data_IF_391348410441
#
_entry.id   IF_391348410441
#
_cell.length_a   1.000
_cell.length_b   1.000
_cell.length_c   1.000
_cell.angle_alpha   90.00
_cell.angle_beta   90.00
_cell.angle_gamma   90.00
#
_symmetry.space_group_name_H-M   'P 1'
#
loop_
_entity.id
_entity.type
_entity.pdbx_description
1 polymer ?
#
# COMPACT_ATOMS: atom_id res chain seq x y z
N UNK A 1 -28.78 -18.21 -18.37
CA UNK A 1 -27.72 -17.13 -17.22
C UNK A 1 -26.19 -17.83 -17.68
N UNK A 2 -26.50 -19.56 -17.37
CA UNK A 2 -25.22 -20.00 -17.80
C UNK A 2 -24.05 -19.66 -18.64
N UNK A 3 -24.70 -19.17 -19.55
CA UNK A 3 -23.85 -19.10 -20.76
C UNK A 3 -23.08 -17.98 -20.90
N UNK A 4 -23.89 -16.65 -20.12
CA UNK A 4 -23.05 -15.29 -19.98
C UNK A 4 -22.11 -15.16 -18.97
N UNK A 5 -22.20 -15.94 -17.62
CA UNK A 5 -20.74 -16.19 -16.83
C UNK A 5 -20.34 -16.91 -17.18
N UNK A 6 -20.40 -17.93 -18.36
CA UNK A 6 -18.84 -18.64 -18.91
C UNK A 6 -18.64 -17.99 -19.73
N UNK A 7 -19.10 -16.47 -20.54
CA UNK A 7 -18.08 -16.11 -21.80
C UNK A 7 -17.84 -15.05 -21.11
N UNK A 8 -17.99 -14.44 -20.20
CA UNK A 8 -17.12 -13.38 -19.08
C UNK A 8 -15.80 -14.27 -18.25
N UNK A 9 -16.32 -15.31 -17.89
CA UNK A 9 -14.94 -15.77 -17.34
C UNK A 9 -13.81 -16.41 -18.19
N UNK A 10 -14.26 -16.46 -19.33
CA UNK A 10 -13.66 -16.86 -20.64
C UNK A 10 -12.82 -15.53 -21.39
N UNK A 11 -13.57 -14.44 -20.90
CA UNK A 11 -13.02 -13.51 -21.66
C UNK A 11 -11.97 -12.92 -20.66
N UNK A 12 -12.23 -12.66 -19.43
CA UNK A 12 -11.20 -12.28 -18.37
C UNK A 12 -10.19 -13.59 -18.28
N UNK A 13 -10.05 -15.01 -19.07
CA UNK A 13 -8.84 -16.01 -18.98
C UNK A 13 -8.30 -15.50 -20.24
N UNK A 14 -8.75 -14.36 -21.20
CA UNK A 14 -8.09 -14.24 -22.56
C UNK A 14 -7.44 -12.99 -22.27
N UNK A 15 -7.57 -12.02 -21.03
CA UNK A 15 -6.94 -10.91 -20.62
C UNK A 15 -5.53 -10.77 -20.81
N UNK A 16 -5.04 -9.82 -21.22
CA UNK A 16 -3.65 -9.83 -21.37
C UNK A 16 -3.11 -9.52 -20.01
N UNK A 17 -1.97 -9.78 -19.28
CA UNK A 17 -1.40 -9.48 -18.00
C UNK A 17 -1.72 -7.75 -17.72
N UNK A 18 -1.86 -7.50 -16.64
CA UNK A 18 -2.19 -6.09 -16.53
C UNK A 18 -0.53 -5.15 -16.81
N UNK A 19 -1.24 -4.24 -17.65
CA UNK A 19 -0.09 -3.26 -17.71
C UNK A 19 -0.17 -2.24 -17.43
N UNK A 20 1.04 -1.47 -17.08
CA UNK A 20 0.90 0.45 -16.62
C UNK A 20 -0.31 1.37 -17.29
N UNK A 21 -0.38 0.93 -18.07
CA UNK A 21 -1.32 2.01 -19.18
C UNK A 21 -2.94 1.39 -18.82
N UNK A 22 -3.13 -0.21 -18.77
CA UNK A 22 -3.96 -0.58 -18.28
C UNK A 22 -4.50 -0.24 -17.26
N UNK A 23 -3.77 -0.61 -16.04
CA UNK A 23 -4.12 -0.08 -14.88
C UNK A 23 -4.66 1.38 -14.69
N UNK A 24 -3.88 2.22 -15.13
CA UNK A 24 -4.10 3.52 -15.50
C UNK A 24 -5.53 4.40 -15.70
N UNK A 25 -5.64 3.31 -17.01
CA UNK A 25 -6.88 3.61 -17.65
C UNK A 25 -7.80 3.59 -16.99
N UNK A 26 -8.06 2.17 -16.15
CA UNK A 26 -9.23 1.48 -15.76
C UNK A 26 -9.38 2.31 -14.14
N UNK A 27 -8.18 2.87 -13.76
CA UNK A 27 -8.68 3.29 -12.55
C UNK A 27 -9.41 5.34 -12.86
N UNK A 28 -8.96 5.72 -14.05
CA UNK A 28 -9.05 7.28 -14.10
C UNK A 28 -10.30 6.93 -15.00
N UNK A 29 -10.84 5.79 -15.39
CA UNK A 29 -12.34 5.55 -15.92
C UNK A 29 -13.06 5.44 -14.09
N UNK A 30 -12.69 4.79 -13.25
CA UNK A 30 -13.43 4.63 -12.20
C UNK A 30 -13.94 5.90 -11.98
N UNK A 31 -12.16 6.71 -11.58
CA UNK A 31 -12.84 7.91 -10.74
C UNK A 31 -13.72 9.12 -11.54
N UNK A 32 -13.83 8.82 -13.15
CA UNK A 32 -14.54 9.78 -13.61
C UNK A 32 -16.24 9.59 -13.38
N UNK A 33 -16.44 8.00 -12.86
CA UNK A 33 -18.08 7.49 -12.70
C UNK A 33 -17.82 8.12 -10.85
N UNK A 34 -17.25 8.70 -9.99
CA UNK A 34 -17.07 8.78 -8.97
C UNK A 34 -17.17 7.22 -8.23
N UNK A 35 -16.09 6.47 -8.71
CA UNK A 35 -15.51 5.16 -7.65
C UNK A 35 -14.64 5.57 -7.14
N UNK A 36 -14.41 5.24 -6.22
CA UNK A 36 -13.00 4.88 -5.45
C UNK A 36 -12.54 3.82 -5.81
N UNK A 37 -10.94 4.27 -5.66
CA UNK A 37 -9.72 3.10 -5.69
C UNK A 37 -9.82 2.34 -5.01
N UNK A 38 -9.88 1.28 -4.53
CA UNK A 38 -9.58 0.73 -3.30
C UNK A 38 -8.42 -0.12 -3.45
N UNK A 39 -7.74 -0.51 -2.54
CA UNK A 39 -6.71 -1.82 -2.92
C UNK A 39 -5.74 -2.01 -1.14
N UNK A 40 -5.19 -3.10 -1.47
CA UNK A 40 -5.07 -3.77 -0.34
C UNK A 40 -3.38 -4.00 0.03
N UNK A 41 -2.96 -3.72 0.82
CA UNK A 41 -1.86 -4.38 1.49
C UNK A 41 -1.93 -5.57 2.22
N UNK A 42 -1.39 -6.29 1.56
CA UNK A 42 -1.09 -8.07 1.31
C UNK A 42 0.30 -8.44 2.24
N UNK A 43 -0.19 -9.30 2.92
CA UNK A 43 1.21 -10.48 3.20
C UNK A 43 0.56 -12.06 3.66
N UNK A 44 -0.40 -12.06 3.40
CA UNK A 44 -0.88 -13.86 2.98
C UNK A 44 -2.29 -14.06 2.35
N UNK A 45 -1.70 -15.19 1.51
CA UNK A 45 -3.46 -15.80 0.73
C UNK A 45 -4.25 -15.89 1.17
N UNK A 46 -4.67 -15.66 2.04
CA UNK A 46 -6.13 -15.39 2.67
C UNK A 46 -6.49 -14.12 2.32
N UNK A 47 -5.67 -12.74 2.67
CA UNK A 47 -6.16 -11.79 2.68
C UNK A 47 -6.12 -11.70 0.83
N UNK A 48 -5.06 -11.70 -0.50
CA UNK A 48 -5.55 -11.98 -1.63
C UNK A 48 -6.83 -12.43 -1.77
N UNK A 49 -7.00 -13.73 -1.94
CA UNK A 49 -8.69 -14.68 -2.07
C UNK A 49 -9.39 -13.54 -1.86
N UNK A 50 -9.83 -12.55 -0.71
CA UNK A 50 -10.51 -11.64 -0.57
C UNK A 50 -10.24 -11.31 -1.23
N UNK A 51 -9.38 -9.77 -1.51
CA UNK A 51 -9.39 -8.77 -2.54
C UNK A 51 -9.97 -8.83 -3.67
N UNK A 52 -9.50 -10.37 -4.29
CA UNK A 52 -9.45 -10.93 -5.63
C UNK A 52 -10.95 -11.20 -5.61
N UNK A 53 -11.95 -11.50 -4.77
CA UNK A 53 -13.36 -12.11 -4.91
C UNK A 53 -14.18 -10.71 -4.73
N UNK A 54 -13.93 -9.60 -3.52
CA UNK A 54 -14.39 -8.39 -3.72
C UNK A 54 -14.27 -7.55 -4.72
N UNK A 55 -12.86 -7.85 -5.48
CA UNK A 55 -12.60 -6.99 -6.88
C UNK A 55 -12.27 -5.68 -6.50
N UNK A 56 -10.88 -6.12 -5.58
CA UNK A 56 -10.43 -4.47 -4.86
C UNK A 56 -9.55 -4.07 -6.56
N UNK A 57 -9.03 -3.20 -6.41
CA UNK A 57 -8.24 -2.63 -7.39
C UNK A 57 -7.07 -2.71 -7.80
N UNK A 58 -6.29 -2.83 -7.00
CA UNK A 58 -4.78 -3.84 -6.59
C UNK A 58 -4.57 -4.40 -5.51
N UNK A 59 -3.65 -5.38 -5.03
CA UNK A 59 -3.06 -5.57 -4.22
C UNK A 59 -1.48 -5.18 -4.21
N UNK A 60 -0.83 -4.86 -2.97
CA UNK A 60 0.85 -4.41 -2.53
C UNK A 60 1.10 -5.82 -1.64
N UNK A 61 1.88 -6.16 -1.97
CA UNK A 61 2.47 -7.36 -1.28
C UNK A 61 3.91 -6.51 -0.58
N UNK A 62 3.75 -7.10 0.46
CA UNK A 62 4.46 -6.09 1.34
C UNK A 62 5.26 -6.79 2.79
N UNK A 63 6.36 -6.66 3.28
CA UNK A 63 6.93 -7.61 4.68
C UNK A 63 5.82 -6.76 5.49
N UNK A 64 5.73 -5.96 6.14
CA UNK A 64 5.28 -5.05 7.17
C UNK A 64 4.08 -5.72 7.90
N UNK A 65 3.07 -6.40 6.78
CA UNK A 65 1.92 -7.36 7.21
C UNK A 65 2.46 -8.53 8.14
N UNK A 66 3.79 -9.16 7.93
CA UNK A 66 4.10 -10.39 8.63
C UNK A 66 4.27 -9.97 9.89
N UNK A 67 4.57 -9.24 10.06
CA UNK A 67 4.67 -8.75 11.90
C UNK A 67 3.27 -8.97 12.42
N UNK A 68 1.95 -8.74 11.58
CA UNK A 68 0.62 -8.63 12.51
C UNK A 68 0.62 -10.39 12.59
N UNK A 69 1.00 -10.96 11.98
CA UNK A 69 0.84 -12.61 11.72
C UNK A 69 1.75 -13.18 12.91
N UNK A 70 2.56 -12.65 13.19
CA UNK A 70 3.71 -12.95 14.32
C UNK A 70 2.97 -12.75 15.65
N UNK A 71 1.73 -11.62 15.76
CA UNK A 71 1.23 -11.37 16.98
C UNK A 71 1.54 -9.88 17.52
N UNK A 72 2.75 -9.10 16.54
CA UNK A 72 3.37 -7.93 17.07
C UNK A 72 2.78 -6.91 16.45
N UNK A 73 2.98 -5.56 16.85
CA UNK A 73 1.76 -4.54 16.32
C UNK A 73 2.74 -4.24 14.94
N UNK A 74 2.25 -3.17 13.86
CA UNK A 74 2.25 -2.99 12.55
C UNK A 74 4.27 -2.65 12.90
N UNK A 75 5.02 -2.92 12.30
CA UNK A 75 6.51 -2.83 12.21
C UNK A 75 7.39 -3.83 11.04
N UNK A 76 8.63 -2.68 10.64
CA UNK A 76 8.83 -3.28 10.02
C UNK A 76 9.68 -4.14 9.87
N UNK A 77 10.28 -5.41 9.51
CA UNK A 77 11.53 -6.34 9.64
C UNK A 77 12.49 -6.03 9.14
N UNK A 78 13.55 -6.80 9.62
CA UNK A 78 15.00 -6.70 9.48
C UNK A 78 15.06 -6.84 7.63
N UNK A 79 15.88 -6.49 6.64
CA UNK A 79 15.76 -7.01 5.26
C UNK A 79 14.39 -7.42 4.18
N UNK A 80 13.59 -6.42 4.47
CA UNK A 80 12.18 -6.80 3.25
C UNK A 80 12.25 -6.82 2.36
N UNK A 81 12.88 -7.22 1.67
CA UNK A 81 13.57 -7.39 0.32
C UNK A 81 13.02 -8.84 0.27
N UNK A 82 13.81 -9.29 1.43
CA UNK A 82 13.72 -10.76 1.12
C UNK A 82 12.39 -11.47 1.49
N UNK A 83 11.81 -10.77 2.54
CA UNK A 83 10.46 -11.35 2.87
C UNK A 83 9.08 -10.77 1.88
N UNK A 84 9.42 -9.42 1.41
CA UNK A 84 8.05 -9.20 0.60
C UNK A 84 8.16 -10.33 -0.63
N UNK A 85 9.66 -10.26 -1.12
CA UNK A 85 9.78 -10.92 -3.15
C UNK A 85 8.95 -12.52 -2.35
N UNK A 86 9.77 -13.51 -1.86
CA UNK A 86 9.14 -14.38 -1.94
C UNK A 86 7.41 -14.70 -1.63
N UNK A 87 7.01 -13.90 -0.79
CA UNK A 87 5.62 -13.97 -1.19
C UNK A 87 4.45 -13.75 -2.54
N UNK A 88 5.46 -13.44 -3.57
CA UNK A 88 4.64 -13.46 -4.89
C UNK A 88 3.90 -14.55 -4.91
N UNK A 89 4.95 -16.09 -5.16
CA UNK A 89 4.35 -17.07 -5.27
C UNK A 89 2.62 -17.40 -4.48
N UNK A 90 2.80 -17.12 -2.81
CA UNK A 90 1.87 -17.45 -2.33
C UNK A 90 0.21 -17.01 -2.79
N UNK A 91 0.84 -15.48 -2.99
CA UNK A 91 -0.26 -14.39 -3.30
C UNK A 91 -1.10 -14.32 -4.34
N UNK A 92 0.08 -14.80 -5.63
CA UNK A 92 -0.47 -15.01 -6.80
C UNK A 92 -1.14 -16.22 -7.05
N UNK A 93 -0.98 -16.97 -6.17
CA UNK A 93 -1.70 -18.11 -6.36
C UNK A 93 -3.50 -18.18 -6.11
N UNK A 94 -3.56 -16.94 -5.48
CA UNK A 94 -4.83 -16.70 -5.13
C UNK A 94 -5.45 -16.33 -5.77
N UNK A 95 -5.03 -15.25 -6.85
CA UNK A 95 -5.04 -13.92 -7.54
C UNK A 95 -5.10 -14.23 -9.47
N UNK A 96 -5.97 -13.92 -9.66
CA UNK A 96 -6.28 -14.50 -11.45
C UNK A 96 -5.57 -12.77 -12.31
N UNK A 97 -6.14 -12.07 -11.56
CA UNK A 97 -7.09 -10.74 -12.22
C UNK A 97 -6.53 -9.63 -11.57
N UNK A 98 -6.37 -9.38 -10.42
CA UNK A 98 -6.16 -8.61 -9.61
C UNK A 98 -4.87 -8.04 -10.12
N UNK A 99 -4.54 -6.81 -10.10
CA UNK A 99 -2.71 -6.35 -10.39
C UNK A 99 -1.85 -6.51 -9.01
N UNK A 100 -1.16 -7.09 -8.82
CA UNK A 100 -0.12 -7.29 -8.15
C UNK A 100 1.17 -6.31 -7.83
N UNK A 101 1.18 -5.52 -7.01
CA UNK A 101 2.32 -4.29 -6.81
C UNK A 101 3.07 -5.04 -6.00
N UNK A 102 4.37 -4.91 -6.33
CA UNK A 102 5.70 -5.06 -5.19
C UNK A 102 5.74 -4.22 -3.86
N UNK A 103 5.69 -4.56 -3.23
CA UNK A 103 6.25 -3.01 -2.10
C UNK A 103 7.52 -3.22 -2.08
N UNK A 104 8.34 -2.72 -2.11
CA UNK A 104 10.18 -2.95 -1.95
C UNK A 104 10.58 -1.63 -1.00
N UNK A 105 12.01 -1.98 -0.35
CA UNK A 105 12.47 -0.94 0.50
C UNK A 105 13.36 -0.92 -0.90
N UNK A 106 13.68 0.58 -0.55
CA UNK A 106 14.38 1.28 -1.76
C UNK A 106 15.71 1.34 -1.17
N UNK A 107 15.86 0.92 -0.10
CA UNK A 107 17.25 1.77 0.83
C UNK A 107 18.33 0.14 0.94
N UNK A 108 17.84 -0.83 0.28
CA UNK A 108 18.49 -2.18 -0.02
C UNK A 108 20.25 -2.08 -0.55
N UNK A 109 21.17 -2.28 0.47
CA UNK A 109 22.53 -2.00 0.12
C UNK A 109 22.83 -3.57 -1.16
N UNK A 110 21.95 -4.38 -0.83
CA UNK A 110 22.36 -5.15 -2.07
C UNK A 110 22.09 -4.83 -3.87
N UNK A 111 21.21 -3.75 -3.88
CA UNK A 111 20.38 -2.73 -4.94
C UNK A 111 21.43 -1.49 -5.26
N UNK A 112 21.93 -1.35 -4.47
CA UNK A 112 22.80 0.12 -4.15
C UNK A 112 23.50 0.78 -5.72
N UNK A 113 23.46 1.51 -6.21
CA UNK A 113 23.69 2.59 -7.59
C UNK A 113 22.80 2.31 -8.54
N UNK A 114 22.79 3.09 -9.42
CA UNK A 114 21.88 2.88 -10.85
C UNK A 114 21.63 1.67 -11.20
N UNK A 115 22.40 0.72 -11.47
CA UNK A 115 22.72 -1.03 -12.13
C UNK A 115 22.15 -1.35 -11.05
N UNK A 116 22.65 -1.26 -9.05
CA UNK A 116 21.60 -2.08 -8.51
C UNK A 116 19.97 -2.03 -8.63
N UNK A 117 19.81 0.01 -8.37
CA UNK A 117 17.77 -0.29 -8.85
C UNK A 117 17.40 -1.17 -10.15
N UNK A 118 17.78 -0.66 -11.64
CA UNK A 118 17.86 -1.57 -12.51
C UNK A 118 17.62 -2.86 -12.14
N UNK A 119 18.24 -3.81 -11.56
CA UNK A 119 18.54 -4.86 -11.05
C UNK A 119 17.10 -5.33 -10.06
N UNK A 120 16.78 -4.36 -9.06
CA UNK A 120 15.67 -4.23 -8.25
C UNK A 120 14.72 -4.48 -9.13
N UNK A 121 14.28 -3.62 -9.78
CA UNK A 121 13.00 -3.50 -11.11
C UNK A 121 12.95 -4.87 -11.68
N UNK A 122 14.00 -5.19 -12.60
CA UNK A 122 14.00 -6.46 -13.23
C UNK A 122 14.00 -7.91 -12.21
N UNK A 123 14.34 -7.82 -10.51
CA UNK A 123 13.80 -8.85 -10.45
C UNK A 123 12.45 -8.60 -10.06
N UNK A 124 12.14 -8.17 -9.86
CA UNK A 124 10.33 -7.78 -9.52
C UNK A 124 9.61 -8.13 -10.38
N UNK A 125 9.91 -7.51 -11.76
CA UNK A 125 8.97 -7.22 -13.44
C UNK A 125 9.43 -9.34 -13.68
N UNK A 126 10.29 -9.88 -13.41
CA UNK A 126 10.69 -11.02 -14.05
C UNK A 126 9.80 -11.66 -12.83
N UNK A 127 9.87 -11.60 -11.66
CA UNK A 127 8.45 -12.16 -10.50
C UNK A 127 7.34 -12.58 -10.94
N UNK A 128 6.93 -11.11 -11.97
CA UNK A 128 5.69 -11.39 -12.72
C UNK A 128 4.68 -10.03 -11.64
N UNK A 129 5.69 -9.21 -11.06
CA UNK A 129 4.49 -7.90 -10.40
C UNK A 129 4.20 -7.20 -11.56
N UNK A 130 3.77 -6.30 -11.21
CA UNK A 130 2.04 -5.62 -12.14
C UNK A 130 2.94 -4.32 -12.33
N UNK A 131 3.63 -4.03 -10.88
CA UNK A 131 4.25 -2.53 -10.46
C UNK A 131 4.78 -2.18 -9.55
N UNK A 132 5.49 -1.42 -8.94
CA UNK A 132 6.05 -0.85 -7.65
C UNK A 132 5.66 0.05 -6.83
N UNK A 133 6.15 0.03 -5.25
CA UNK A 133 5.78 0.73 -4.49
C UNK A 133 6.22 0.97 -3.37
N UNK A 134 7.24 1.90 -2.69
CA UNK A 134 7.86 2.43 -1.86
C UNK A 134 7.27 1.79 -0.66
N UNK A 135 7.37 0.37 -0.41
CA UNK A 135 6.73 -0.12 1.07
C UNK A 135 7.74 -1.52 1.74
N UNK A 136 8.45 -1.34 2.67
CA UNK A 136 8.22 -0.16 3.36
C UNK A 136 8.83 0.95 2.77
N UNK A 137 9.01 2.41 3.26
CA UNK A 137 9.09 3.70 3.26
C UNK A 137 10.27 4.31 4.35
N UNK A 138 11.58 4.73 3.89
CA UNK A 138 11.73 5.59 5.50
C UNK A 138 11.74 6.57 5.55
N UNK A 139 10.79 7.32 4.85
CA UNK A 139 10.18 8.90 5.00
C UNK A 139 9.55 8.86 6.58
N UNK A 140 9.54 7.75 7.25
CA UNK A 140 8.32 8.21 8.39
C UNK A 140 9.60 7.92 9.56
N UNK A 141 11.02 7.95 9.24
CA UNK A 141 12.10 7.43 10.01
C UNK A 141 13.24 8.57 10.11
N UNK A 142 12.59 9.85 9.60
CA UNK A 142 13.23 11.02 9.91
C UNK A 142 13.88 11.50 11.55
N UNK A 143 14.94 11.27 12.13
CA UNK A 143 15.83 12.12 10.82
C UNK A 143 16.92 11.07 10.50
N UNK A 144 16.74 9.92 10.62
CA UNK A 144 17.39 8.82 10.09
C UNK A 144 17.59 8.66 8.05
N UNK A 145 16.20 9.36 8.17
CA UNK A 145 16.54 9.87 6.39
C UNK A 145 17.73 10.45 5.80
N UNK A 146 17.90 11.68 6.93
CA UNK A 146 18.83 12.29 6.59
C UNK A 146 20.17 12.07 6.64
N UNK A 147 20.32 11.06 7.47
CA UNK A 147 22.00 10.68 7.75
C UNK A 147 22.14 9.86 6.54
N UNK A 148 21.19 9.43 5.50
CA UNK A 148 21.24 8.33 4.63
C UNK A 148 21.88 9.41 3.17
N UNK A 149 21.35 10.46 3.08
CA UNK A 149 21.71 11.50 2.03
C UNK A 149 23.00 11.25 1.63
N UNK A 150 24.21 11.59 2.12
CA UNK A 150 25.33 11.40 1.99
C UNK A 150 26.06 10.30 1.23
N UNK A 151 24.81 9.19 1.14
CA UNK A 151 25.52 7.74 1.03
C UNK A 151 24.65 7.53 -0.67
N UNK A 152 24.08 8.79 -0.70
CA UNK A 152 22.78 8.39 -1.76
C UNK A 152 22.02 7.61 -1.58
N UNK A 153 21.65 7.30 -0.37
CA UNK A 153 20.62 6.46 0.46
C UNK A 153 19.64 6.93 1.14
N UNK A 154 19.04 7.89 0.85
CA UNK A 154 17.82 8.64 1.12
C UNK A 154 16.98 8.74 0.40
N UNK A 155 16.15 9.83 0.42
CA UNK A 155 14.85 10.58 -0.01
C UNK A 155 14.84 10.14 -1.99
N UNK A 156 16.51 10.92 -2.04
CA UNK A 156 16.61 10.59 -3.80
C UNK A 156 16.31 9.53 -4.28
N UNK A 157 16.54 8.15 -3.52
CA UNK A 157 16.61 7.18 -4.10
C UNK A 157 15.18 6.33 -4.51
N UNK A 158 14.75 6.82 -3.35
CA UNK A 158 12.95 6.94 -3.90
C UNK A 158 12.74 7.50 -5.33
N UNK A 159 12.97 8.53 -5.29
CA UNK A 159 12.43 9.27 -6.28
C UNK A 159 13.49 8.80 -7.53
N UNK A 160 14.75 8.55 -7.51
CA UNK A 160 15.53 7.73 -8.65
C UNK A 160 14.61 6.45 -9.13
N UNK A 161 14.31 5.92 -8.32
CA UNK A 161 12.82 4.76 -8.59
C UNK A 161 11.81 4.92 -9.60
N UNK A 162 11.22 5.43 -9.09
CA UNK A 162 10.33 5.71 -9.68
C UNK A 162 10.34 6.86 -11.10
N UNK A 163 11.29 7.47 -10.99
CA UNK A 163 12.23 8.22 -12.36
C UNK A 163 12.63 6.88 -13.31
N UNK A 164 12.98 5.66 -12.98
CA UNK A 164 13.66 4.75 -13.46
C UNK A 164 12.60 3.87 -13.89
N UNK A 165 11.36 3.26 -12.88
CA UNK A 165 9.83 2.80 -13.89
C UNK A 165 9.19 3.46 -14.41
N UNK A 166 9.51 4.70 -14.70
CA UNK A 166 8.70 5.73 -15.40
C UNK A 166 10.01 5.72 -16.92
N UNK A 167 10.71 5.36 -17.07
CA UNK A 167 11.60 5.15 -18.32
C UNK A 167 11.28 3.75 -18.58
N UNK A 168 10.82 2.53 -17.71
CA UNK A 168 10.80 1.61 -18.05
C UNK A 168 9.23 1.26 -18.31
N UNK A 169 8.46 2.43 -18.35
CA UNK A 169 7.13 2.07 -18.26
C UNK A 169 6.64 1.21 -17.59
N UNK A 170 6.80 0.90 -16.15
CA UNK A 170 6.30 0.49 -15.15
C UNK A 170 5.36 1.45 -14.47
N UNK A 171 4.11 0.48 -13.55
CA UNK A 171 3.36 1.05 -13.10
C UNK A 171 3.53 1.42 -11.45
N UNK A 172 3.84 2.56 -10.90
CA UNK A 172 4.05 2.99 -9.65
C UNK A 172 3.21 3.61 -8.95
N UNK A 173 3.16 3.01 -7.63
CA UNK A 173 2.36 4.23 -6.70
C UNK A 173 3.26 4.51 -5.53
N UNK A 174 2.90 5.62 -4.94
CA UNK A 174 4.40 6.37 -4.11
C UNK A 174 3.77 6.45 -2.76
N UNK A 175 4.50 6.40 -1.68
CA UNK A 175 4.10 7.20 -0.23
C UNK A 175 4.95 8.64 -0.62
N UNK A 176 4.11 9.67 -0.11
CA UNK A 176 4.74 10.70 0.46
C UNK A 176 3.98 11.25 1.77
N UNK A 177 5.11 11.90 2.58
CA UNK A 177 4.30 12.06 3.45
C UNK A 177 4.19 13.53 4.16
N UNK A 178 4.79 14.55 3.13
CA UNK A 178 4.99 15.78 2.58
C UNK A 178 4.89 16.16 1.17
N UNK A 179 4.25 17.77 1.23
CA UNK A 179 4.02 18.30 0.28
C UNK A 179 5.01 18.47 -1.27
N UNK A 180 6.04 18.63 -0.17
CA UNK A 180 7.82 18.38 -0.81
C UNK A 180 7.73 17.05 -1.55
N UNK A 181 7.69 15.82 -1.05
CA UNK A 181 7.84 14.48 -1.10
C UNK A 181 6.86 13.97 -2.50
N UNK A 182 5.40 14.73 -2.40
CA UNK A 182 4.71 14.48 -3.24
C UNK A 182 5.04 14.97 -4.49
N UNK A 183 5.51 16.19 -4.43
CA UNK A 183 6.00 16.83 -5.64
C UNK A 183 7.19 16.16 -6.24
N UNK A 184 8.07 16.13 -5.93
CA UNK A 184 8.80 14.93 -6.03
C UNK A 184 9.16 14.05 -7.24
N UNK A 185 7.94 13.45 -6.30
CA UNK A 185 7.80 11.94 -6.90
C UNK A 185 6.64 12.15 -8.33
N UNK A 186 5.93 13.06 -8.49
CA UNK A 186 4.95 13.83 -9.23
C UNK A 186 5.76 13.98 -10.27
N UNK A 187 6.66 14.87 -10.23
CA UNK A 187 7.73 15.06 -11.56
C UNK A 187 8.45 13.84 -11.92
N UNK A 188 9.54 12.86 -11.08
CA UNK A 188 9.54 11.59 -11.69
C UNK A 188 8.73 11.16 -12.25
N UNK A 189 7.53 11.13 -12.62
CA UNK A 189 6.48 10.62 -13.55
C UNK A 189 5.82 9.32 -12.78
N UNK A 190 5.25 9.44 -11.10
CA UNK A 190 4.70 8.52 -10.70
C UNK A 190 3.35 8.61 -10.79
N UNK A 191 2.39 7.34 -11.22
CA UNK A 191 1.02 6.92 -11.72
C UNK A 191 0.11 7.40 -10.84
N UNK A 192 0.39 7.48 -9.48
CA UNK A 192 -0.57 7.66 -8.28
C UNK A 192 0.64 7.89 -6.89
N UNK A 193 0.21 8.88 -6.13
CA UNK A 193 0.67 8.94 -4.91
C UNK A 193 0.15 8.22 -3.66
N UNK A 194 0.41 8.10 -2.56
CA UNK A 194 -0.44 7.60 -1.07
C UNK A 194 -0.06 8.64 -0.02
N UNK A 195 -0.60 9.72 -0.17
CA UNK A 195 -0.75 10.65 0.85
C UNK A 195 -0.80 9.95 2.36
N UNK A 196 0.09 9.84 2.94
CA UNK A 196 0.46 8.92 4.49
C UNK A 196 -0.03 9.66 5.29
N UNK A 197 -1.01 9.65 6.38
CA UNK A 197 -1.44 10.43 7.90
C UNK A 197 -0.73 9.29 9.05
N UNK A 198 0.51 8.78 8.92
CA UNK A 198 1.00 7.84 9.82
C UNK A 198 0.43 6.44 10.38
N UNK A 199 1.34 5.72 11.23
CA UNK A 199 0.65 4.44 10.97
C UNK A 199 -0.88 4.22 11.34
N UNK A 200 -1.16 3.57 10.74
CA UNK A 200 -2.70 2.72 11.56
C UNK A 200 -2.80 2.84 12.66
N UNK A 201 -4.10 3.47 13.24
CA UNK A 201 -4.39 3.82 14.85
C UNK A 201 -4.97 2.30 15.10
N UNK A 202 -5.86 2.34 15.84
CA UNK A 202 -7.05 1.37 16.08
C UNK A 202 -6.41 -0.05 16.63
N UNK A 203 -7.68 -1.04 17.06
CA UNK A 203 -7.08 -2.25 17.09
C UNK A 203 -6.32 -2.20 18.64
N UNK A 204 -6.19 -4.02 18.83
CA UNK A 204 -5.71 -4.24 20.47
C UNK A 204 -3.91 -3.62 19.98
N UNK A 205 -3.26 -4.12 19.22
CA UNK A 205 -2.24 -3.90 18.96
C UNK A 205 -1.69 -2.73 17.92
N UNK A 206 -2.44 -1.86 17.65
CA UNK A 206 -1.95 -0.75 16.79
C UNK A 206 -0.83 -0.08 16.75
N UNK A 207 -0.46 0.99 16.18
CA UNK A 207 1.14 1.78 16.34
C UNK A 207 0.96 2.11 17.76
N UNK A 208 1.96 2.26 18.50
CA UNK A 208 2.48 3.02 19.70
C UNK A 208 2.07 4.45 19.86
N UNK A 209 1.12 4.91 20.49
CA UNK A 209 1.05 6.33 20.33
C UNK A 209 1.76 7.44 21.02
N UNK A 210 2.01 8.08 20.67
CA UNK A 210 2.88 9.31 20.18
C UNK A 210 3.43 9.50 21.85
N UNK A 211 3.23 9.33 23.36
CA UNK A 211 3.49 9.80 24.21
C UNK A 211 5.37 9.09 24.03
N UNK A 212 5.54 8.30 23.48
CA UNK A 212 6.92 7.39 23.83
C UNK A 212 7.99 7.68 22.59
N UNK A 213 7.27 8.51 21.49
CA UNK A 213 8.24 9.21 20.79
C UNK A 213 8.03 10.13 20.28
N UNK A 214 7.68 11.10 20.84
CA UNK A 214 7.62 12.70 20.26
C UNK A 214 8.40 13.32 19.28
N UNK A 215 9.23 12.84 18.82
CA UNK A 215 10.17 13.25 17.73
C UNK A 215 10.00 12.90 16.74
N UNK A 216 9.20 11.64 16.42
CA UNK A 216 8.94 10.46 14.72
C UNK A 216 7.63 10.85 14.57
N UNK A 217 7.60 11.30 13.11
CA UNK A 217 6.57 10.97 12.29
C UNK A 217 6.06 9.35 12.00
N UNK A 218 5.98 8.67 12.92
CA UNK A 218 5.34 7.63 13.27
C UNK A 218 4.22 8.11 14.11
N UNK A 219 4.20 9.20 14.44
CA UNK A 219 2.80 9.14 14.97
C UNK A 219 1.88 9.46 14.41
N UNK A 220 0.80 8.64 14.24
CA UNK A 220 -0.51 8.76 13.44
C UNK A 220 -0.88 10.26 13.96
N UNK A 221 -1.34 10.56 12.75
CA UNK A 221 -2.51 11.77 13.29
C UNK A 221 -3.76 11.14 13.85
N UNK A 222 -4.17 11.42 14.65
CA UNK A 222 -5.51 11.01 15.22
C UNK A 222 -6.37 11.76 15.39
N UNK A 223 -6.64 13.02 15.10
CA UNK A 223 -7.62 14.00 14.59
C UNK A 223 -7.68 13.84 13.20
N UNK A 224 -9.29 13.33 13.28
CA UNK A 224 -9.71 13.62 11.68
C UNK A 224 -9.62 14.30 10.46
N UNK A 225 -9.70 15.39 11.44
CA UNK A 225 -10.02 16.82 10.26
C UNK A 225 -8.69 17.24 10.05
N UNK A 226 -7.68 16.92 10.95
CA UNK A 226 -6.35 17.28 10.52
C UNK A 226 -5.52 15.95 9.89
N UNK A 227 -5.90 15.02 9.62
CA UNK A 227 -5.39 14.07 8.94
C UNK A 227 -5.95 14.26 7.53
N UNK A 228 -7.40 14.81 7.15
CA UNK A 228 -8.18 15.27 6.26
C UNK A 228 -7.04 16.00 5.26
N UNK A 229 -7.08 17.51 6.37
CA UNK A 229 -5.84 18.28 5.67
C UNK A 229 -4.92 18.12 5.46
N UNK A 230 -4.14 17.42 6.18
CA UNK A 230 -2.69 16.65 5.70
C UNK A 230 -2.62 16.11 4.63
N UNK A 231 -3.39 15.00 4.56
CA UNK A 231 -3.12 14.25 2.89
C UNK A 231 -4.31 15.34 1.70
N UNK A 232 -5.05 16.28 2.54
CA UNK A 232 -5.04 17.08 0.95
C UNK A 232 -4.00 18.20 0.47
N UNK A 233 -3.46 18.48 1.33
CA UNK A 233 -2.33 19.30 1.44
C UNK A 233 -1.09 18.78 0.51
N UNK A 234 -0.95 17.19 0.70
CA UNK A 234 -0.24 16.37 -0.25
C UNK A 234 -0.83 15.93 -1.90
N UNK A 235 -2.00 15.77 -1.58
CA UNK A 235 -2.73 15.69 -2.78
C UNK A 235 -2.43 16.80 -3.61
N UNK A 236 -3.01 18.03 -3.15
CA UNK A 236 -2.82 19.23 -3.86
C UNK A 236 -1.26 19.34 -4.53
N UNK A 237 -0.59 19.38 -3.50
CA UNK A 237 0.69 19.82 -4.20
C UNK A 237 1.70 18.31 -5.13
N UNK A 238 0.61 17.43 -5.29
CA UNK A 238 1.45 16.61 -6.11
C UNK A 238 0.50 17.04 -7.87
N UNK A 239 -0.81 17.49 -7.06
CA UNK A 239 -1.48 17.82 -8.43
C UNK A 239 -1.11 18.77 -9.13
N UNK A 240 -0.57 20.00 -8.59
CA UNK A 240 -0.11 21.45 -8.93
C UNK A 240 1.39 20.43 -9.81
N UNK A 241 1.76 19.32 -9.80
CA UNK A 241 2.62 18.96 -10.78
C UNK A 241 2.63 18.39 -11.98
N UNK A 242 1.48 17.20 -11.61
CA UNK A 242 0.77 16.63 -12.68
C UNK A 242 -1.00 16.29 -12.22
N UNK A 243 -1.54 17.15 -13.28
CA UNK A 243 -3.16 17.38 -12.67
C UNK A 243 -3.74 16.01 -13.09
N UNK A 244 -3.34 15.04 -13.21
CA UNK A 244 -4.27 13.75 -13.70
C UNK A 244 -3.09 12.66 -12.71
N UNK A 245 -2.59 12.86 -12.01
CA UNK A 245 -1.61 12.13 -10.62
C UNK A 245 -3.21 11.19 -10.39
N UNK A 246 -3.10 9.99 -10.11
CA UNK A 246 -4.07 9.16 -9.02
C UNK A 246 -3.51 9.59 -7.44
N UNK A 247 -4.96 10.02 -6.44
CA UNK A 247 -4.47 10.43 -4.98
C UNK A 247 -4.86 8.99 -4.24
N UNK A 248 -4.49 8.66 -3.31
CA UNK A 248 -5.15 7.43 -2.69
C UNK A 248 -4.50 7.48 -1.13
N UNK A 249 -5.39 7.77 -0.69
CA UNK A 249 -5.27 8.18 1.36
C UNK A 249 -4.65 6.55 2.10
N UNK A 250 -3.91 7.00 3.05
CA UNK A 250 -3.60 5.81 3.77
C UNK A 250 -3.14 6.12 5.18
N UNK A 251 -3.24 5.36 6.22
CA UNK A 251 -2.82 5.35 7.57
C UNK A 251 -3.71 6.45 8.74
N UNK A 252 -2.95 6.53 9.68
CA UNK A 252 -3.80 6.84 10.67
C UNK A 252 -4.49 7.15 11.10
N UNK A 253 -5.94 7.61 11.46
CA UNK A 253 -7.33 7.20 11.48
C UNK A 253 -8.39 6.55 10.74
N UNK A 254 -7.52 6.85 9.47
CA UNK A 254 -8.11 5.70 8.52
C UNK A 254 -8.30 4.48 8.47
N UNK A 255 -9.24 3.52 9.37
CA UNK A 255 -9.32 2.35 9.95
C UNK A 255 -10.41 1.23 9.73
N UNK A 256 -11.47 2.50 9.14
CA UNK A 256 -12.88 1.46 9.40
C UNK A 256 -13.82 2.08 8.33
N UNK A 257 -14.94 1.61 8.04
CA UNK A 257 -15.79 2.11 7.07
C UNK A 257 -16.20 3.59 7.25
N UNK A 258 -16.62 3.91 8.15
CA UNK A 258 -16.88 5.16 9.15
C UNK A 258 -15.42 6.64 9.00
N UNK A 259 -14.46 6.22 9.29
CA UNK A 259 -13.36 6.48 8.82
C UNK A 259 -13.35 6.92 7.04
N UNK A 260 -13.18 6.53 6.85
CA UNK A 260 -12.77 6.23 4.92
C UNK A 260 -14.03 7.33 4.75
N UNK A 261 -15.35 6.92 5.14
CA UNK A 261 -16.38 7.53 4.36
C UNK A 261 -16.20 9.00 4.81
N UNK A 262 -15.68 9.74 6.25
CA UNK A 262 -15.62 10.72 5.80
C UNK A 262 -14.63 11.39 5.70
N UNK A 263 -12.80 10.76 5.49
CA UNK A 263 -12.11 11.19 4.57
C UNK A 263 -12.28 11.26 3.24
N UNK A 264 -13.63 10.55 2.44
CA UNK A 264 -14.07 11.01 1.00
C UNK A 264 -14.99 12.05 0.86
N UNK A 265 -15.38 12.55 2.28
CA UNK A 265 -16.36 13.46 2.12
C UNK A 265 -15.65 14.55 2.37
N UNK A 266 -14.28 14.61 2.84
CA UNK A 266 -13.63 15.93 3.38
C UNK A 266 -12.24 16.22 2.29
N UNK A 267 -12.26 15.23 1.49
CA UNK A 267 -10.83 15.09 1.12
C UNK A 267 -11.54 15.14 -1.05
N UNK A 268 -10.48 15.82 -1.66
CA UNK A 268 -10.34 15.03 -3.43
C UNK A 268 -9.60 14.22 -3.58
N UNK A 269 -9.16 12.98 -2.51
CA UNK A 269 -8.37 11.71 -2.95
C UNK A 269 -9.02 11.09 -3.53
N UNK A 270 -8.71 10.05 -4.63
CA UNK A 270 -9.58 9.10 -5.57
C UNK A 270 -9.46 7.90 -5.06
N UNK A 271 -8.80 7.13 -3.90
CA UNK A 271 -9.44 5.95 -3.43
C UNK A 271 -8.79 6.06 -2.07
N UNK A 272 -8.69 4.87 -1.73
CA UNK A 272 -8.13 3.94 -0.05
C UNK A 272 -7.05 3.04 -0.28
N UNK A 273 -5.57 3.58 0.20
CA UNK A 273 -5.37 2.51 0.39
C UNK A 273 -5.09 1.44 1.99
N UNK A 274 -5.42 0.25 2.28
CA UNK A 274 -5.75 -0.03 3.47
C UNK A 274 -4.66 -1.83 3.99
N UNK A 275 -3.90 -1.93 4.87
CA UNK A 275 -3.66 -2.41 5.42
C UNK A 275 -4.00 -3.42 6.68
N UNK A 276 -4.04 -2.52 7.61
CA UNK A 276 -4.67 -2.57 9.09
C UNK A 276 -5.70 -3.08 9.59
N UNK A 277 -6.66 -2.42 8.22
CA UNK A 277 -8.20 -2.31 8.14
C UNK A 277 -8.45 -3.62 8.23
N UNK A 278 -8.29 -4.57 7.19
CA UNK A 278 -8.48 -6.22 6.67
C UNK A 278 -7.17 -7.29 7.59
N UNK A 279 -6.14 -7.32 7.57
CA UNK A 279 -5.35 -7.93 8.37
C UNK A 279 -4.95 -7.92 9.68
N UNK A 280 -5.79 -6.94 10.34
CA UNK A 280 -5.26 -6.94 11.42
C UNK A 280 -6.37 -6.55 12.78
N UNK A 281 -7.00 -5.78 12.02
CA UNK A 281 -8.20 -5.04 12.91
C UNK A 281 -9.57 -6.22 13.42
N UNK A 282 -9.86 -6.76 12.01
CA UNK A 282 -11.10 -7.28 12.39
C UNK A 282 -10.74 -8.82 12.25
N UNK A 283 -9.07 -9.35 12.22
CA UNK A 283 -8.81 -10.61 12.62
C UNK A 283 -8.15 -10.39 13.79
N UNK A 284 -7.54 -9.29 14.88
CA UNK A 284 -7.64 -9.76 16.21
C UNK A 284 -8.85 -9.87 17.18
N UNK A 285 -10.30 -8.81 16.57
CA UNK A 285 -11.60 -9.79 17.20
C UNK A 285 -11.86 -10.67 16.47
N UNK A 286 -12.11 -11.29 15.55
CA UNK A 286 -12.31 -12.70 15.45
C UNK A 286 -11.84 -13.98 15.80
N UNK A 287 -10.73 -13.69 15.93
CA UNK A 287 -9.90 -15.01 16.80
C UNK A 287 -10.04 -14.56 18.41
N UNK A 288 -10.53 -13.22 18.74
CA UNK A 288 -10.36 -13.51 20.05
C UNK A 288 -11.90 -14.00 20.30
N UNK A 289 -12.82 -13.78 19.47
CA UNK A 289 -14.13 -13.79 20.00
C UNK A 289 -14.16 -15.28 19.60
N UNK A 290 -13.91 -15.64 18.37
CA UNK A 290 -14.07 -17.47 18.21
C UNK A 290 -13.25 -18.31 19.57
N UNK A 291 -12.69 -17.85 19.95
CA UNK A 291 -11.66 -18.53 21.21
C UNK A 291 -12.27 -18.24 22.58
N UNK A 292 -12.93 -17.36 22.83
CA UNK A 292 -13.49 -16.93 23.69
C UNK A 292 -14.79 -17.78 23.95
N UNK A 293 -15.75 -17.75 22.90
CA UNK A 293 -16.78 -18.66 23.01
C UNK A 293 -16.04 -20.04 22.60
N UNK A 294 -15.37 -20.86 22.73
CA UNK A 294 -15.07 -21.96 22.44
C UNK A 294 -14.40 -22.12 23.99
N UNK A 295 -13.70 -22.17 24.47
CA UNK A 295 -13.23 -21.74 26.23
C UNK A 295 -14.54 -21.47 26.63
N UNK A 296 -15.65 -20.45 26.63
CA UNK A 296 -16.73 -21.01 27.28
C UNK A 296 -17.61 -22.59 27.24
N UNK A 297 -17.73 -23.22 26.49
CA UNK A 297 -18.31 -24.73 26.56
C UNK A 297 -18.48 -25.33 27.80
N UNK A 298 -19.33 -25.67 28.34
CA UNK A 298 -18.97 -26.52 29.49
C UNK A 298 -19.49 -27.72 29.08
N UNK A 299 -18.87 -28.88 29.67
CA UNK A 299 -19.38 -30.56 29.23
C UNK A 299 -20.36 -30.57 30.12
N UNK A 300 -21.69 -30.95 30.06
CA UNK A 300 -22.46 -31.83 30.71
C UNK A 300 -21.68 -32.60 31.65
N UNK A 301 -22.39 -32.36 33.14
CA UNK A 301 -21.83 -33.32 33.74
C UNK A 301 -22.43 -34.66 33.84
#
# INVERSE_FOLDING_TARGET
MEGTERTRILSQLVEPMPTRKSIVDNWQAQIKLGIPIIYAGCSAGIVAKYAEWTRLDAIVVYETGLSRHWGMPTSMLADPNSFSFPMYEEIRSQVDFTPLIAGVECYDPRFRGERGLRRMVKTVIEMGYDGIQNFPTLVFLEPTTRLRDPLNMGWDREVELVSLCNELDIFTMWYACTPEQAQDVARAGADAIVPHAGWSSGGKVGAPTTERYPNTRITPIKDMDEACRHVQEITDAAREINPKIISLSHGGPFIDIESVRYMFENTTTDGFEAASAWERVPVENAINDAMSKFRAVKKKK
#
